data_IF_136941551992
#
_entry.id   IF_136941551992
#
_cell.length_a   1.000
_cell.length_b   1.000
_cell.length_c   1.000
_cell.angle_alpha   90.00
_cell.angle_beta   90.00
_cell.angle_gamma   90.00
#
_symmetry.space_group_name_H-M   'P 1'
#
loop_
_entity.id
_entity.type
_entity.pdbx_description
1 polymer ?
#
# COMPACT_ATOMS: atom_id res chain seq x y z
N UNK A 1 3.22 52.93 16.51
CA UNK A 1 3.62 51.60 17.42
C UNK A 1 2.05 51.13 16.58
N UNK A 2 2.00 49.98 15.90
CA UNK A 2 0.67 48.75 15.90
C UNK A 2 0.68 48.60 14.34
N UNK A 3 1.58 47.79 13.61
CA UNK A 3 0.99 47.35 12.09
C UNK A 3 0.39 45.98 12.66
N UNK A 4 -0.47 45.74 12.07
CA UNK A 4 -0.69 44.15 12.55
C UNK A 4 -1.69 43.65 11.05
N UNK A 5 -0.85 42.56 10.84
CA UNK A 5 -1.42 41.98 9.46
C UNK A 5 -2.31 41.36 9.39
N UNK A 6 -3.22 40.92 8.27
CA UNK A 6 -3.96 40.06 7.47
C UNK A 6 -3.15 38.45 7.94
N UNK A 7 -4.20 37.88 8.93
CA UNK A 7 -4.74 36.75 9.38
C UNK A 7 -5.32 35.23 7.77
N UNK A 8 -4.26 35.13 7.13
CA UNK A 8 -4.51 34.34 5.85
C UNK A 8 -4.58 33.15 6.99
N UNK A 9 -5.60 32.68 6.31
CA UNK A 9 -6.16 31.10 6.92
C UNK A 9 -5.71 30.32 5.82
N UNK A 10 -4.18 30.00 6.04
CA UNK A 10 -3.63 28.81 5.28
C UNK A 10 -4.15 27.81 5.45
N UNK A 11 -4.63 26.99 4.51
CA UNK A 11 -4.77 25.29 4.66
C UNK A 11 -3.85 24.69 4.54
N UNK A 12 -3.15 24.12 6.11
CA UNK A 12 -2.60 23.17 6.18
C UNK A 12 -2.35 21.84 5.75
N UNK A 13 -2.98 22.04 4.47
CA UNK A 13 -2.91 20.47 3.74
C UNK A 13 -1.01 21.13 2.76
N UNK A 14 0.13 20.47 3.60
CA UNK A 14 1.48 20.44 2.69
C UNK A 14 1.44 19.40 2.23
N UNK A 15 1.81 19.44 0.88
CA UNK A 15 2.65 18.33 0.01
C UNK A 15 3.79 17.76 0.66
N UNK A 16 4.47 16.70 -0.32
CA UNK A 16 5.64 16.32 -0.15
C UNK A 16 6.08 14.98 0.65
N UNK A 17 6.94 14.33 0.74
CA UNK A 17 6.67 12.74 -0.11
C UNK A 17 6.20 11.75 1.27
N UNK A 18 5.63 10.89 1.08
CA UNK A 18 5.70 9.78 1.41
C UNK A 18 6.73 8.79 2.77
N UNK A 19 6.71 9.34 3.98
CA UNK A 19 7.42 8.96 5.37
C UNK A 19 7.69 7.46 5.34
N UNK A 20 8.83 6.69 5.84
CA UNK A 20 8.19 5.32 6.58
C UNK A 20 7.95 5.02 7.68
N UNK A 21 7.13 6.41 8.04
CA UNK A 21 6.15 5.69 8.70
C UNK A 21 4.43 5.84 8.23
N UNK A 22 4.63 6.18 6.49
CA UNK A 22 3.18 5.68 5.95
C UNK A 22 3.18 4.36 6.49
N UNK A 23 2.46 3.59 7.40
CA UNK A 23 2.37 2.29 7.72
C UNK A 23 1.24 1.81 6.52
N UNK A 24 1.14 0.62 6.44
CA UNK A 24 -0.21 0.16 5.92
C UNK A 24 -1.01 0.40 6.89
N UNK A 25 -2.08 0.86 6.10
CA UNK A 25 -3.11 0.88 6.97
C UNK A 25 -3.60 -0.81 7.51
N UNK A 26 -4.06 -0.77 9.03
CA UNK A 26 -4.40 -2.35 9.53
C UNK A 26 -5.71 -2.06 9.14
N UNK A 27 -6.31 -3.24 8.67
CA UNK A 27 -7.68 -3.71 8.55
C UNK A 27 -8.40 -3.94 9.74
N UNK A 28 -9.68 -2.50 9.69
CA UNK A 28 -10.66 -1.80 10.85
C UNK A 28 -11.03 -3.62 11.96
N UNK A 29 -10.48 -3.75 12.70
CA UNK A 29 -11.14 -4.90 14.06
C UNK A 29 -12.39 -4.34 14.78
N UNK A 30 -13.29 -4.76 14.44
CA UNK A 30 -14.22 -4.52 15.32
C UNK A 30 -14.61 -5.53 16.53
N UNK A 31 -14.87 -5.04 17.30
CA UNK A 31 -14.99 -6.03 18.97
C UNK A 31 -16.70 -6.40 18.55
N UNK A 32 -16.81 -7.35 19.80
CA UNK A 32 -17.52 -8.15 19.38
C UNK A 32 -18.49 -7.28 21.31
N UNK A 33 -19.57 -6.96 21.05
CA UNK A 33 -20.40 -6.03 21.91
C UNK A 33 -21.66 -6.97 23.18
N UNK A 34 -21.85 -8.39 22.27
CA UNK A 34 -22.31 -9.23 23.13
C UNK A 34 -24.09 -8.71 22.50
N UNK A 35 -24.62 -7.46 22.32
CA UNK A 35 -26.24 -7.38 21.88
C UNK A 35 -25.71 -7.59 20.31
N UNK A 36 -26.93 -8.66 19.92
CA UNK A 36 -26.98 -9.43 18.56
C UNK A 36 -26.80 -7.97 17.17
N UNK A 37 -28.15 -7.05 17.44
CA UNK A 37 -28.40 -6.32 16.53
C UNK A 37 -27.50 -4.95 16.09
N UNK A 38 -26.08 -4.94 17.33
CA UNK A 38 -25.24 -3.75 17.37
C UNK A 38 -24.10 -4.64 16.89
N UNK A 39 -24.09 -6.26 17.19
CA UNK A 39 -23.28 -6.49 16.61
C UNK A 39 -22.92 -7.30 14.84
N UNK A 40 -24.70 -7.67 14.24
CA UNK A 40 -24.88 -7.56 13.18
C UNK A 40 -24.45 -6.01 12.40
N UNK A 41 -25.07 -5.23 12.81
CA UNK A 41 -24.70 -3.91 12.02
C UNK A 41 -23.67 -3.49 12.47
N UNK A 42 -22.50 -3.70 13.36
CA UNK A 42 -21.31 -3.65 13.45
C UNK A 42 -20.49 -4.64 12.36
N UNK A 43 -20.38 -6.06 11.93
CA UNK A 43 -20.11 -6.48 11.30
C UNK A 43 -20.72 -5.68 9.59
N UNK A 44 -21.59 -6.02 9.17
CA UNK A 44 -22.36 -5.07 7.92
C UNK A 44 -21.05 -3.58 7.90
N UNK A 45 -20.95 -2.86 8.81
CA UNK A 45 -20.46 -1.71 8.70
C UNK A 45 -18.78 -1.77 8.34
N UNK A 46 -18.28 -2.74 9.00
CA UNK A 46 -16.76 -3.21 8.74
C UNK A 46 -16.60 -3.59 7.54
N UNK A 47 -17.34 -4.23 6.27
CA UNK A 47 -16.95 -4.22 5.21
C UNK A 47 -16.40 -3.44 4.40
N UNK A 48 -17.10 -2.60 3.93
CA UNK A 48 -17.06 -1.65 2.64
C UNK A 48 -15.70 -1.11 3.43
N UNK A 49 -15.61 -0.98 4.86
CA UNK A 49 -14.47 -0.01 5.37
C UNK A 49 -13.04 -0.98 5.32
N UNK A 50 -13.13 -1.89 5.16
CA UNK A 50 -11.87 -3.15 4.85
C UNK A 50 -11.60 -2.98 3.61
N UNK A 51 -12.72 -3.19 3.03
CA UNK A 51 -12.64 -2.28 1.03
C UNK A 51 -11.94 -0.92 0.85
N UNK A 52 -12.04 -0.17 1.74
CA UNK A 52 -11.43 1.57 1.63
C UNK A 52 -9.92 1.21 2.13
N UNK A 53 -9.52 0.50 2.76
CA UNK A 53 -8.14 0.23 3.71
C UNK A 53 -7.21 -0.70 2.52
N UNK A 54 -7.96 -2.08 1.83
CA UNK A 54 -7.48 -2.46 0.58
C UNK A 54 -7.34 -1.70 -0.57
N UNK A 55 -8.28 -1.17 -0.97
CA UNK A 55 -7.79 0.10 -1.92
C UNK A 55 -6.66 1.31 -1.77
N UNK A 56 -6.70 1.47 -0.67
CA UNK A 56 -5.43 2.34 -0.52
C UNK A 56 -4.36 1.55 0.10
N UNK A 57 -4.09 0.70 0.24
CA UNK A 57 -3.10 0.16 0.29
C UNK A 57 -2.52 -0.46 -0.76
N UNK A 58 -3.40 -0.97 -1.73
CA UNK A 58 -2.67 -1.57 -3.40
C UNK A 58 -2.49 -0.29 -3.72
N UNK A 59 -3.09 0.69 -3.94
CA UNK A 59 -2.37 1.80 -4.79
C UNK A 59 -1.22 2.14 -3.95
N UNK A 60 -0.83 2.47 -2.33
CA UNK A 60 0.23 2.85 -1.94
C UNK A 60 1.62 1.19 -2.70
N UNK A 61 1.20 0.22 -2.66
CA UNK A 61 1.89 -1.16 -3.12
C UNK A 61 2.45 -0.60 -5.03
N UNK A 62 1.75 -0.51 -5.50
CA UNK A 62 2.04 -0.26 -7.06
C UNK A 62 3.07 0.75 -7.22
N UNK A 63 2.52 2.09 -6.55
CA UNK A 63 3.47 2.64 -6.09
C UNK A 63 5.21 2.39 -6.00
N UNK A 64 5.03 1.84 -4.94
CA UNK A 64 6.51 1.10 -4.57
C UNK A 64 6.85 0.18 -5.31
N UNK A 65 5.97 -0.30 -6.07
CA UNK A 65 6.63 -1.51 -7.31
C UNK A 65 7.37 -0.85 -8.49
N UNK A 66 5.91 0.38 -8.93
CA UNK A 66 6.91 1.02 -10.06
C UNK A 66 7.87 1.80 -9.63
N UNK A 67 8.39 2.10 -8.10
CA UNK A 67 10.00 2.98 -8.20
C UNK A 67 11.01 1.75 -8.15
N UNK A 68 10.38 0.42 -7.65
CA UNK A 68 11.38 -0.72 -7.48
C UNK A 68 11.73 -0.97 -9.14
N UNK A 69 10.61 -1.36 -9.93
CA UNK A 69 11.03 -1.64 -11.33
C UNK A 69 11.57 -0.82 -12.13
N UNK A 70 11.50 0.42 -11.78
CA UNK A 70 12.53 1.86 -12.65
C UNK A 70 14.11 1.84 -11.67
N UNK A 71 14.54 1.21 -10.76
CA UNK A 71 15.18 1.42 -10.05
C UNK A 71 16.20 0.14 -10.41
N UNK A 72 15.26 -1.12 -10.97
CA UNK A 72 15.96 -2.63 -11.20
C UNK A 72 16.17 -2.07 -12.91
N UNK A 73 15.53 -1.33 -13.36
CA UNK A 73 16.15 -1.44 -15.20
C UNK A 73 17.33 -0.07 -15.16
N UNK A 74 17.77 0.53 -14.12
CA UNK A 74 19.02 1.01 -13.78
C UNK A 74 20.17 0.04 -13.28
N UNK A 75 20.01 -0.94 -13.33
CA UNK A 75 20.83 -1.75 -12.44
C UNK A 75 20.76 -1.99 -10.89
N UNK A 76 20.32 -0.89 -10.23
CA UNK A 76 19.94 -1.58 -8.96
C UNK A 76 19.50 -3.00 -8.24
N UNK A 77 20.03 -3.50 -7.46
CA UNK A 77 19.71 -4.62 -6.68
C UNK A 77 18.11 -4.35 -6.38
N UNK A 78 17.50 -5.61 -6.19
CA UNK A 78 15.76 -5.37 -5.59
C UNK A 78 15.73 -6.78 -4.81
N UNK A 79 14.55 -6.68 -4.49
CA UNK A 79 14.68 -7.76 -2.75
C UNK A 79 13.08 -8.78 -3.24
N UNK A 80 13.64 -9.63 -3.19
CA UNK A 80 12.19 -11.00 -2.88
C UNK A 80 11.97 -11.64 -2.06
N UNK A 81 10.93 -11.83 -1.71
CA UNK A 81 10.20 -12.99 -0.52
C UNK A 81 9.70 -14.05 -1.62
N UNK A 82 10.11 -14.76 -0.41
CA UNK A 82 9.57 -16.49 -1.09
C UNK A 82 8.78 -17.22 0.00
N UNK A 83 7.68 -17.68 -0.02
CA UNK A 83 6.92 -18.65 0.99
C UNK A 83 7.15 -20.25 0.26
N UNK A 84 7.90 -21.08 1.21
CA UNK A 84 8.24 -21.98 1.37
C UNK A 84 7.12 -22.88 1.79
N UNK A 85 7.74 -24.38 1.89
CA UNK A 85 7.03 -25.28 2.74
C UNK A 85 6.93 -24.97 3.89
N UNK A 86 6.07 -25.27 4.67
CA UNK A 86 5.20 -25.16 6.01
C UNK A 86 5.13 -23.32 6.39
N UNK A 87 4.92 -22.61 5.05
CA UNK A 87 4.59 -21.08 5.28
C UNK A 87 6.29 -20.44 5.42
N UNK A 88 7.70 -21.07 5.47
CA UNK A 88 8.56 -20.40 5.66
C UNK A 88 9.06 -19.52 4.62
N UNK A 89 9.67 -18.40 5.31
CA UNK A 89 9.57 -17.44 4.25
C UNK A 89 11.53 -17.09 4.14
N UNK A 90 11.41 -17.03 3.21
CA UNK A 90 13.05 -16.06 2.61
C UNK A 90 13.16 -14.71 2.05
N UNK A 91 14.18 -14.36 2.00
CA UNK A 91 14.94 -13.49 1.15
C UNK A 91 15.76 -13.67 0.73
N UNK A 92 15.90 -12.66 -0.41
CA UNK A 92 16.46 -12.84 -1.49
C UNK A 92 17.10 -11.59 -2.52
N UNK A 93 18.26 -11.09 -2.58
CA UNK A 93 18.69 -9.85 -3.16
C UNK A 93 18.97 -10.38 -4.78
N UNK A 94 18.18 -9.65 -5.63
CA UNK A 94 18.67 -10.33 -7.19
C UNK A 94 18.90 -8.81 -7.80
N UNK A 95 19.24 -8.86 -9.24
CA UNK A 95 19.28 -7.57 -10.52
C UNK A 95 19.45 -8.49 -11.65
N UNK A 96 19.22 -7.60 -12.60
CA UNK A 96 19.22 -7.90 -13.90
C UNK A 96 21.07 -7.53 -14.16
N UNK A 97 21.16 -8.77 -15.06
CA UNK A 97 22.51 -8.87 -16.13
C UNK A 97 22.91 -7.57 -17.21
N UNK A 98 23.73 -8.31 -17.73
CA UNK A 98 24.06 -7.18 -18.79
C UNK A 98 23.59 -7.85 -20.10
N UNK A 99 22.59 -8.60 -19.68
CA UNK A 99 21.86 -9.79 -20.67
C UNK A 99 20.39 -9.72 -20.52
N UNK A 100 20.21 -8.49 -19.27
CA UNK A 100 18.57 -8.57 -19.03
C UNK A 100 18.03 -9.83 -18.20
N UNK A 101 18.87 -10.51 -17.56
CA UNK A 101 18.81 -12.08 -16.78
C UNK A 101 18.88 -11.41 -15.69
N UNK A 102 17.79 -12.42 -15.27
CA UNK A 102 17.47 -12.30 -13.33
C UNK A 102 19.04 -13.20 -12.74
N UNK A 103 19.94 -12.21 -11.89
CA UNK A 103 21.33 -12.88 -11.45
C UNK A 103 20.78 -12.67 -10.09
N UNK A 104 20.68 -13.80 -9.36
CA UNK A 104 20.35 -14.00 -7.85
C UNK A 104 21.92 -13.42 -7.12
N UNK A 105 22.31 -12.22 -6.47
CA UNK A 105 23.66 -12.20 -5.62
C UNK A 105 23.79 -13.51 -5.06
N UNK A 106 25.47 -13.50 -5.06
CA UNK A 106 26.45 -14.76 -4.15
C UNK A 106 26.24 -14.21 -2.51
N UNK A 107 26.93 -14.32 -1.81
CA UNK A 107 27.01 -14.22 -0.57
C UNK A 107 27.71 -12.95 -0.58
N UNK A 108 29.28 -13.06 -1.28
CA UNK A 108 30.05 -11.80 -1.33
C UNK A 108 29.46 -10.81 -2.44
N UNK A 109 28.83 -10.58 -3.51
CA UNK A 109 28.23 -9.70 -3.86
C UNK A 109 27.14 -8.97 -3.11
N UNK A 110 26.48 -9.74 -2.44
CA UNK A 110 25.32 -9.14 -1.35
C UNK A 110 26.57 -8.27 -0.26
N UNK A 111 27.44 -8.64 0.29
CA UNK A 111 28.16 -8.12 1.33
C UNK A 111 28.46 -7.00 0.81
N UNK A 112 29.12 -6.98 -0.76
CA UNK A 112 29.70 -5.77 -0.94
C UNK A 112 28.59 -4.90 -1.21
N UNK A 113 27.53 -4.67 -2.28
CA UNK A 113 26.14 -4.35 -2.35
C UNK A 113 25.64 -3.84 -0.76
N UNK A 114 25.93 -4.46 0.27
CA UNK A 114 25.16 -4.09 1.55
C UNK A 114 26.17 -2.65 2.41
N UNK A 115 27.67 -3.32 1.91
CA UNK A 115 28.34 -2.01 2.40
C UNK A 115 28.75 -1.32 2.22
N UNK A 116 27.69 -0.31 0.98
CA UNK A 116 27.81 0.86 0.30
C UNK A 116 27.46 1.82 1.49
N UNK A 117 26.48 1.32 2.26
CA UNK A 117 25.58 2.14 3.67
C UNK A 117 25.44 1.78 4.85
N UNK A 118 25.84 2.47 5.54
CA UNK A 118 25.25 1.42 7.11
C UNK A 118 23.99 1.38 6.92
N UNK A 119 23.16 2.42 6.59
CA UNK A 119 21.77 2.19 6.69
C UNK A 119 20.80 1.00 6.09
N UNK A 120 21.36 0.66 4.68
CA UNK A 120 21.21 -0.33 3.91
C UNK A 120 21.77 -1.55 4.55
N UNK A 121 23.09 -1.45 5.05
CA UNK A 121 23.20 -2.87 6.19
C UNK A 121 22.56 -3.19 6.97
N UNK A 122 22.24 -2.27 7.92
CA UNK A 122 20.70 -2.29 9.29
C UNK A 122 19.39 -2.45 8.86
N UNK A 123 19.27 -1.95 7.75
CA UNK A 123 17.90 -2.29 7.34
C UNK A 123 17.71 -4.35 6.31
N UNK A 124 18.54 -4.35 5.72
CA UNK A 124 19.17 -5.99 5.24
C UNK A 124 19.04 -6.47 6.51
N UNK A 125 20.39 -6.60 7.98
CA UNK A 125 19.91 -7.28 8.82
C UNK A 125 18.65 -7.22 9.56
N UNK A 126 17.83 -5.70 9.99
CA UNK A 126 16.92 -6.28 10.30
C UNK A 126 15.44 -7.17 9.81
N UNK A 127 15.57 -6.94 8.75
CA UNK A 127 14.68 -7.67 7.71
C UNK A 127 15.04 -9.15 7.82
N UNK A 128 16.36 -9.66 8.28
CA UNK A 128 16.35 -11.16 7.88
C UNK A 128 16.42 -11.28 9.52
N UNK A 129 16.91 -10.40 10.38
CA UNK A 129 15.86 -10.66 11.78
C UNK A 129 14.79 -10.57 12.24
N UNK A 130 13.53 -10.02 11.45
CA UNK A 130 12.81 -9.89 11.48
C UNK A 130 11.58 -11.35 11.04
N UNK A 131 12.72 -11.79 9.52
CA UNK A 131 12.15 -13.38 9.03
C UNK A 131 12.75 -14.78 10.08
N UNK A 132 13.77 -14.06 10.66
CA UNK A 132 14.62 -15.56 11.80
C UNK A 132 13.17 -15.62 12.56
N UNK A 133 13.08 -14.63 13.52
CA UNK A 133 11.80 -14.69 14.75
C UNK A 133 10.54 -15.14 14.14
N UNK A 134 10.25 -15.01 12.53
CA UNK A 134 8.48 -14.78 12.25
C UNK A 134 8.96 -16.33 11.39
N UNK A 135 9.74 -17.37 11.29
CA UNK A 135 10.50 -18.68 10.42
C UNK A 135 10.64 -19.16 12.71
N UNK A 136 10.97 -18.64 13.28
CA UNK A 136 11.19 -19.44 14.73
C UNK A 136 9.88 -19.93 15.35
N UNK A 137 9.13 -18.75 15.23
CA UNK A 137 7.91 -19.05 15.55
C UNK A 137 6.94 -19.72 14.48
N UNK A 138 7.07 -20.32 13.54
CA UNK A 138 6.47 -20.96 12.72
C UNK A 138 6.47 -22.41 13.17
N UNK A 139 8.01 -22.71 13.71
CA UNK A 139 8.57 -24.05 14.26
C UNK A 139 8.20 -24.05 15.58
N UNK A 140 8.01 -22.93 16.52
CA UNK A 140 7.24 -22.62 17.96
C UNK A 140 6.78 -22.41 18.15
N UNK A 141 5.12 -22.33 17.76
CA UNK A 141 3.96 -21.25 18.37
C UNK A 141 3.71 -20.83 19.46
N UNK A 142 3.84 -20.09 19.96
CA UNK A 142 3.75 -19.30 21.45
C UNK A 142 2.86 -19.77 21.89
N UNK A 143 1.86 -19.77 21.25
CA UNK A 143 0.69 -20.53 21.64
C UNK A 143 -0.44 -20.92 21.36
N UNK A 144 -1.31 -22.05 21.71
CA UNK A 144 -1.99 -23.15 20.90
C UNK A 144 -3.11 -22.43 20.20
N UNK A 145 -3.42 -21.27 19.48
CA UNK A 145 -3.97 -20.43 18.51
C UNK A 145 -3.52 -20.74 17.22
N UNK A 146 -4.71 -20.76 16.33
CA UNK A 146 -4.73 -21.24 14.77
C UNK A 146 -3.41 -20.14 14.51
N UNK A 147 -2.49 -20.65 14.02
CA UNK A 147 -1.09 -20.12 12.95
C UNK A 147 -1.74 -19.28 12.01
N UNK A 148 -1.53 -18.01 11.75
CA UNK A 148 -1.89 -16.88 10.55
C UNK A 148 -1.52 -17.71 9.44
N UNK A 149 -2.38 -17.71 8.46
CA UNK A 149 -1.86 -18.16 6.97
C UNK A 149 -1.61 -16.98 6.21
N UNK A 150 -0.59 -16.87 5.52
CA UNK A 150 -0.02 -16.10 4.25
C UNK A 150 0.45 -16.68 3.08
N UNK A 151 0.39 -15.59 2.18
CA UNK A 151 1.06 -16.07 1.05
C UNK A 151 2.05 -15.14 0.38
N UNK A 152 3.20 -15.28 -0.02
CA UNK A 152 3.97 -14.27 -1.13
C UNK A 152 2.89 -13.73 -2.45
N UNK A 153 3.35 -12.35 -2.15
CA UNK A 153 2.27 -11.50 -3.39
C UNK A 153 3.40 -10.29 -3.76
N UNK A 154 3.93 -10.38 -5.12
CA UNK A 154 4.72 -9.00 -4.92
C UNK A 154 5.60 -8.25 -4.39
N UNK A 155 6.43 -9.82 -3.89
CA UNK A 155 7.29 -9.14 -2.82
C UNK A 155 6.94 -8.81 -1.44
N UNK A 156 5.65 -8.98 -0.97
CA UNK A 156 5.29 -8.80 0.28
C UNK A 156 4.59 -10.54 0.96
N UNK A 157 4.31 -10.09 2.25
CA UNK A 157 3.66 -11.23 2.80
C UNK A 157 1.95 -10.74 2.94
N UNK A 158 1.42 -11.81 2.48
CA UNK A 158 -0.37 -11.12 2.59
C UNK A 158 -0.63 -12.32 3.73
N UNK A 159 -1.17 -11.29 4.57
CA UNK A 159 -2.21 -12.79 5.48
C UNK A 159 -3.66 -13.33 4.75
N UNK A 160 -3.89 -14.07 4.51
CA UNK A 160 -5.20 -15.07 3.92
C UNK A 160 -5.78 -15.41 4.96
N UNK A 161 -5.16 -15.50 6.04
CA UNK A 161 -6.05 -16.00 7.23
C UNK A 161 -5.96 -15.66 8.63
N UNK A 162 -6.26 -14.34 9.11
CA UNK A 162 -6.02 -14.12 10.45
C UNK A 162 -5.53 -15.29 11.34
N UNK A 163 -4.70 -15.09 12.61
CA UNK A 163 -3.82 -16.18 13.42
C UNK A 163 -3.10 -15.07 14.47
N UNK A 164 -2.44 -16.24 15.28
CA UNK A 164 -0.89 -15.97 15.81
C UNK A 164 -0.20 -15.66 14.97
N UNK A 165 1.00 -14.75 15.19
CA UNK A 165 2.02 -14.30 14.16
C UNK A 165 1.67 -13.07 13.26
N UNK A 166 0.31 -12.75 12.85
CA UNK A 166 -0.04 -11.89 12.07
C UNK A 166 1.29 -10.08 11.98
N UNK A 167 1.38 -10.27 13.43
CA UNK A 167 1.98 -8.68 14.04
C UNK A 167 3.67 -9.71 13.41
N UNK A 168 4.43 -10.19 13.80
CA UNK A 168 5.51 -10.98 12.78
C UNK A 168 5.44 -10.60 11.58
N UNK A 169 4.24 -11.13 10.40
CA UNK A 169 3.70 -10.91 9.54
C UNK A 169 4.14 -9.52 8.25
N UNK A 170 3.72 -8.73 9.27
CA UNK A 170 3.90 -6.95 9.32
C UNK A 170 5.31 -6.68 9.69
N UNK A 171 5.91 -6.95 10.91
CA UNK A 171 7.00 -6.88 10.87
C UNK A 171 8.17 -7.04 9.82
N UNK A 172 8.06 -8.23 9.23
CA UNK A 172 8.79 -8.48 8.09
C UNK A 172 8.80 -7.78 6.59
N UNK A 173 7.23 -7.42 6.65
CA UNK A 173 7.17 -6.54 5.50
C UNK A 173 7.19 -4.80 5.61
N UNK A 174 7.44 -4.72 7.06
CA UNK A 174 7.83 -3.08 7.74
C UNK A 174 9.11 -3.17 7.03
N UNK A 175 10.29 -4.14 7.37
CA UNK A 175 11.87 -4.06 7.53
C UNK A 175 11.82 -4.31 6.25
N UNK A 176 11.54 -5.30 5.34
CA UNK A 176 11.53 -5.02 4.05
C UNK A 176 11.23 -3.79 2.72
N UNK A 177 10.00 -3.10 3.12
CA UNK A 177 9.92 -1.83 2.91
C UNK A 177 10.45 -1.39 2.84
N UNK A 178 11.44 -0.60 4.20
CA UNK A 178 12.77 -0.56 4.52
C UNK A 178 13.96 -0.29 3.62
N UNK A 179 14.28 -1.80 3.06
CA UNK A 179 15.26 -2.14 3.01
C UNK A 179 14.99 -1.63 1.22
N UNK A 180 13.42 -2.04 0.73
CA UNK A 180 13.49 -1.45 -0.77
C UNK A 180 13.69 0.06 -0.78
N UNK A 181 13.15 0.71 0.20
CA UNK A 181 13.41 1.98 0.15
C UNK A 181 14.46 2.74 -0.16
N UNK A 182 15.40 2.14 0.52
CA UNK A 182 17.39 2.15 0.44
C UNK A 182 17.75 2.09 -0.55
N UNK A 183 17.03 1.01 -1.32
CA UNK A 183 17.72 0.66 -2.22
C UNK A 183 17.34 1.39 -3.44
N UNK A 184 16.09 1.55 -3.36
CA UNK A 184 15.61 2.96 -4.45
C UNK A 184 16.76 4.54 -4.77
N UNK A 185 16.06 4.17 -3.05
CA UNK A 185 16.96 5.79 -3.08
C UNK A 185 18.60 5.89 -3.65
N UNK A 186 19.05 4.94 -3.54
CA UNK A 186 20.53 4.43 -4.23
C UNK A 186 20.64 4.69 -5.52
N UNK A 187 19.39 4.22 -6.47
CA UNK A 187 19.05 4.43 -7.84
C UNK A 187 18.59 6.03 -7.81
N UNK A 188 18.46 6.68 -7.15
CA UNK A 188 17.89 8.08 -7.35
C UNK A 188 16.49 7.68 -8.16
N UNK A 189 15.60 7.14 -7.94
CA UNK A 189 14.06 6.42 -7.85
C UNK A 189 13.57 7.17 -6.62
N UNK A 190 12.84 8.11 -6.32
CA UNK A 190 12.29 8.77 -5.15
C UNK A 190 11.12 9.44 -5.32
N UNK A 191 10.45 9.41 -6.91
CA UNK A 191 9.31 9.64 -6.89
C UNK A 191 8.37 8.68 -8.46
N UNK A 192 7.28 9.14 -8.00
CA UNK A 192 6.36 8.33 -9.26
C UNK A 192 7.13 8.67 -10.59
N UNK A 193 7.18 10.40 -10.60
CA UNK A 193 7.11 10.85 -11.96
C UNK A 193 8.54 10.52 -12.30
N UNK A 194 9.35 10.11 -12.08
CA UNK A 194 11.17 9.65 -12.26
C UNK A 194 10.77 8.36 -12.90
N UNK A 195 10.28 7.83 -12.11
CA UNK A 195 10.16 6.05 -12.51
C UNK A 195 9.40 5.82 -13.23
N UNK A 196 8.10 7.33 -13.97
CA UNK A 196 7.44 7.13 -15.39
C UNK A 196 8.47 7.79 -16.25
N UNK A 197 8.79 8.46 -16.17
CA UNK A 197 9.77 9.39 -17.22
C UNK A 197 10.88 7.79 -17.67
N UNK A 198 11.53 7.33 -16.58
CA UNK A 198 12.58 6.14 -16.96
C UNK A 198 11.33 5.34 -18.28
N UNK A 199 10.82 4.82 -17.57
CA UNK A 199 9.99 4.00 -18.81
C UNK A 199 9.11 4.65 -19.94
N UNK A 200 8.95 5.77 -20.10
CA UNK A 200 8.55 6.86 -21.04
C UNK A 200 9.90 6.99 -22.15
N UNK A 201 11.40 7.05 -22.20
CA UNK A 201 12.14 7.23 -22.21
C UNK A 201 12.42 5.47 -22.98
N UNK A 202 12.19 4.56 -22.35
CA UNK A 202 12.24 2.92 -22.90
C UNK A 202 11.63 2.63 -24.42
N UNK A 203 10.09 3.17 -23.81
CA UNK A 203 8.76 3.05 -24.75
C UNK A 203 9.41 3.55 -25.77
N UNK A 204 9.87 5.11 -25.83
CA UNK A 204 10.27 5.63 -26.95
C UNK A 204 11.62 4.69 -27.97
N UNK A 205 11.84 3.88 -27.25
CA UNK A 205 13.05 2.67 -28.22
C UNK A 205 12.00 2.18 -29.09
N UNK A 206 10.98 1.54 -28.74
CA UNK A 206 10.18 0.32 -29.46
C UNK A 206 8.96 1.10 -30.29
N UNK A 207 8.47 2.06 -29.81
CA UNK A 207 7.39 2.48 -29.77
C UNK A 207 7.26 3.73 -30.62
N UNK A 208 6.14 4.04 -31.75
CA UNK A 208 6.30 5.88 -32.13
C UNK A 208 5.52 6.68 -30.80
N UNK A 209 6.15 6.94 -30.08
CA UNK A 209 5.42 7.66 -28.61
C UNK A 209 5.45 9.05 -28.69
N UNK A 210 6.02 9.87 -29.92
CA UNK A 210 6.25 11.25 -30.13
C UNK A 210 5.16 12.35 -29.74
N UNK A 211 3.78 11.51 -29.22
CA UNK A 211 2.78 12.22 -29.10
C UNK A 211 2.47 11.81 -27.59
N UNK A 212 3.21 11.14 -26.86
CA UNK A 212 2.93 10.66 -25.58
C UNK A 212 2.25 11.59 -24.88
N UNK A 213 1.16 11.69 -24.24
CA UNK A 213 0.40 12.20 -22.97
C UNK A 213 0.26 11.23 -21.58
N UNK A 214 -0.55 11.73 -20.63
CA UNK A 214 -1.19 11.40 -19.68
C UNK A 214 -2.56 12.55 -19.67
N UNK A 215 -3.50 11.26 -19.55
CA UNK A 215 -4.76 12.71 -19.00
C UNK A 215 -5.47 11.92 -17.66
N UNK A 216 -6.21 12.55 -16.80
CA UNK A 216 -7.09 12.26 -15.92
C UNK A 216 -8.27 13.32 -16.13
N UNK A 217 -9.02 12.23 -16.24
CA UNK A 217 -10.75 12.83 -15.91
C UNK A 217 -11.06 13.48 -14.53
N UNK A 218 -12.19 14.01 -14.10
CA UNK A 218 -12.61 14.89 -12.82
C UNK A 218 -13.19 13.94 -11.68
N UNK A 219 -12.53 12.42 -12.66
CA UNK A 219 -12.94 11.45 -11.15
C UNK A 219 -11.06 10.91 -10.85
N UNK A 220 -9.85 11.27 -11.73
CA UNK A 220 -8.86 11.15 -10.95
C UNK A 220 -8.29 10.00 -12.37
N UNK A 221 -9.32 9.47 -13.05
CA UNK A 221 -8.81 7.83 -13.49
C UNK A 221 -7.60 8.36 -14.42
N UNK A 222 -6.32 7.29 -15.10
CA UNK A 222 -5.35 7.72 -15.78
C UNK A 222 -5.91 7.25 -17.07
N UNK A 223 -5.60 8.02 -17.63
CA UNK A 223 -5.79 7.51 -19.38
C UNK A 223 -3.93 7.76 -20.21
N UNK A 224 -3.35 7.14 -20.57
CA UNK A 224 -2.34 7.04 -21.40
C UNK A 224 -2.66 7.54 -22.63
N UNK A 225 -2.47 8.30 -23.59
CA UNK A 225 -2.59 8.90 -24.64
C UNK A 225 -1.54 9.04 -25.88
N UNK A 226 -1.56 8.62 -27.29
CA UNK A 226 -0.60 9.12 -28.14
C UNK A 226 -1.26 9.54 -29.29
N UNK A 227 -0.79 11.15 -29.12
CA UNK A 227 -1.74 11.93 -29.67
C UNK A 227 -3.60 12.35 -29.28
N UNK A 228 -4.20 12.02 -30.25
CA UNK A 228 -5.71 11.63 -30.08
C UNK A 228 -6.37 10.20 -29.33
N UNK A 229 -5.64 9.08 -29.42
CA UNK A 229 -5.96 7.38 -29.52
C UNK A 229 -5.38 7.40 -27.76
N UNK A 230 -5.93 6.80 -27.22
CA UNK A 230 -5.77 6.16 -25.95
C UNK A 230 -5.04 4.77 -26.29
N UNK A 231 -3.83 4.94 -25.87
CA UNK A 231 -2.28 3.68 -25.55
C UNK A 231 -2.84 2.45 -24.76
N UNK A 232 -3.22 1.47 -24.95
CA UNK A 232 -2.84 0.31 -23.91
C UNK A 232 -1.36 0.01 -23.77
N UNK A 233 -0.98 0.29 -22.48
CA UNK A 233 0.76 -0.43 -22.75
C UNK A 233 0.89 -2.27 -22.54
N UNK A 234 -0.18 -2.59 -22.42
CA UNK A 234 -0.15 -3.97 -22.42
C UNK A 234 -0.09 -4.44 -23.95
N UNK A 235 -0.34 -3.86 -25.07
CA UNK A 235 -0.44 -4.13 -26.33
C UNK A 235 0.99 -4.00 -26.76
N UNK A 236 2.16 -3.52 -26.04
CA UNK A 236 3.52 -3.27 -26.34
C UNK A 236 4.01 -4.60 -26.34
N UNK A 237 4.63 -4.96 -27.12
CA UNK A 237 5.44 -6.34 -27.26
C UNK A 237 6.84 -6.80 -27.75
N UNK A 238 7.47 -7.16 -27.14
CA UNK A 238 9.15 -7.70 -27.19
C UNK A 238 9.95 -6.84 -26.68
N UNK A 239 9.30 -6.39 -25.19
CA UNK A 239 9.88 -5.86 -24.18
C UNK A 239 11.17 -6.30 -23.77
N UNK A 240 12.17 -5.35 -23.28
CA UNK A 240 13.46 -6.56 -22.55
C UNK A 240 12.67 -6.58 -20.97
N UNK A 241 12.85 -8.00 -20.58
CA UNK A 241 12.74 -8.17 -19.25
C UNK A 241 12.45 -6.86 -18.00
N UNK A 242 13.58 -5.65 -17.62
CA UNK A 242 13.36 -4.78 -17.01
C UNK A 242 12.53 -3.74 -17.66
N UNK A 243 12.22 -3.80 -18.86
CA UNK A 243 11.16 -2.60 -19.41
C UNK A 243 9.85 -3.25 -18.94
N UNK A 244 9.71 -4.54 -19.46
CA UNK A 244 8.44 -5.22 -18.93
C UNK A 244 8.15 -5.09 -18.10
N UNK A 245 9.02 -5.55 -16.59
CA UNK A 245 8.59 -5.41 -15.44
C UNK A 245 8.78 -3.79 -15.16
N UNK A 246 8.58 -2.94 -15.65
CA UNK A 246 8.54 -1.57 -15.42
C UNK A 246 7.01 -1.20 -16.02
N UNK A 247 7.10 -1.84 -16.96
CA UNK A 247 5.36 -1.30 -17.62
C UNK A 247 4.41 -2.11 -16.84
N UNK A 248 4.77 -3.51 -16.58
CA UNK A 248 3.54 -4.13 -15.67
C UNK A 248 2.78 -3.67 -14.52
N UNK A 249 4.24 -2.79 -13.42
CA UNK A 249 4.07 -2.01 -12.55
C UNK A 249 3.14 -0.60 -12.88
N UNK A 250 3.26 -0.64 -13.77
CA UNK A 250 2.49 0.99 -14.31
C UNK A 250 1.31 0.41 -14.50
N UNK A 251 1.08 -0.23 -15.12
CA UNK A 251 -0.49 -0.83 -15.83
C UNK A 251 -1.08 -1.21 -14.13
N UNK A 252 -0.25 -2.09 -13.14
CA UNK A 252 -0.90 -2.44 -11.91
C UNK A 252 -1.24 -1.03 -11.11
N UNK A 253 -0.47 -0.09 -11.43
CA UNK A 253 -0.36 1.27 -10.84
C UNK A 253 -2.39 1.85 -11.71
N UNK A 254 -2.52 1.90 -12.59
CA UNK A 254 -3.37 2.50 -12.93
C UNK A 254 -4.63 1.82 -12.84
N UNK A 255 -4.74 0.12 -13.02
CA UNK A 255 -5.81 -0.79 -13.06
C UNK A 255 -5.96 -0.60 -11.21
N UNK A 256 -5.17 -0.35 -10.18
CA UNK A 256 -5.75 0.19 -9.15
C UNK A 256 -5.99 1.32 -8.78
N UNK A 257 -5.94 2.31 -9.45
CA UNK A 257 -6.35 3.78 -9.93
C UNK A 257 -7.86 3.80 -10.06
N UNK A 258 -8.33 3.19 -11.48
CA UNK A 258 -9.12 3.03 -12.07
C UNK A 258 -10.34 1.90 -10.98
N UNK A 259 -9.55 0.86 -10.35
CA UNK A 259 -10.54 0.53 -8.89
C UNK A 259 -10.95 1.37 -8.18
N UNK A 260 -10.03 2.39 -7.43
CA UNK A 260 -10.37 2.97 -6.74
C UNK A 260 -11.38 4.03 -6.74
N UNK A 261 -10.89 4.82 -8.27
CA UNK A 261 -11.93 5.71 -8.83
C UNK A 261 -13.75 5.51 -9.04
N UNK A 262 -13.63 4.08 -9.39
CA UNK A 262 -15.10 3.76 -9.27
C UNK A 262 -15.03 3.40 -7.61
N UNK A 263 -14.85 2.93 -6.84
CA UNK A 263 -15.48 2.15 -5.66
C UNK A 263 -15.34 3.47 -4.45
N UNK A 264 -14.05 4.09 -4.69
CA UNK A 264 -14.10 4.85 -3.50
C UNK A 264 -15.14 6.04 -2.96
N UNK A 265 -15.93 6.36 -4.18
CA UNK A 265 -17.10 7.27 -3.91
C UNK A 265 -18.09 6.89 -2.92
N UNK A 266 -18.76 5.65 -3.96
CA UNK A 266 -19.67 4.86 -3.04
C UNK A 266 -19.04 4.13 -1.62
N UNK A 267 -18.00 3.68 -1.39
CA UNK A 267 -17.41 2.87 -0.22
C UNK A 267 -17.72 4.68 0.87
N UNK A 268 -17.00 5.28 -0.06
CA UNK A 268 -17.16 6.68 1.31
C UNK A 268 -18.22 7.35 1.62
N UNK A 269 -19.43 7.10 1.05
CA UNK A 269 -20.81 7.32 1.37
C UNK A 269 -21.13 6.82 2.29
N UNK A 270 -21.02 5.00 1.83
CA UNK A 270 -21.46 4.31 2.77
C UNK A 270 -21.19 4.33 4.15
N UNK A 271 -19.53 4.37 4.05
CA UNK A 271 -19.14 4.72 5.41
C UNK A 271 -19.17 5.70 6.35
N UNK A 272 -19.58 7.08 5.46
CA UNK A 272 -20.26 8.01 6.40
C UNK A 272 -22.10 7.89 6.68
N UNK A 273 -22.98 7.17 5.74
CA UNK A 273 -23.93 6.94 6.19
C UNK A 273 -24.23 5.71 7.80
N UNK A 274 -23.04 4.85 7.22
CA UNK A 274 -22.67 3.88 9.05
C UNK A 274 -22.56 4.64 10.10
N UNK A 275 -21.44 5.48 9.89
CA UNK A 275 -20.97 6.34 10.93
C UNK A 275 -22.23 7.32 11.66
N UNK A 276 -22.86 7.92 10.92
CA UNK A 276 -23.79 8.49 11.42
C UNK A 276 -25.48 7.67 12.22
N UNK A 277 -24.93 6.49 11.74
CA UNK A 277 -25.97 5.82 12.41
C UNK A 277 -25.39 5.00 13.59
N UNK A 278 -24.31 4.64 13.75
CA UNK A 278 -23.25 4.12 14.96
C UNK A 278 -23.55 5.70 16.00
N UNK A 279 -23.21 6.60 15.80
CA UNK A 279 -23.58 8.25 16.77
C UNK A 279 -24.19 7.91 17.76
N UNK A 280 -25.61 7.04 17.06
CA UNK A 280 -26.55 6.69 18.39
C UNK A 280 -26.70 5.54 19.19
N UNK A 281 -25.81 4.54 18.90
CA UNK A 281 -25.65 3.30 19.75
C UNK A 281 -24.83 3.33 20.97
N UNK A 282 -23.79 4.60 21.07
CA UNK A 282 -23.52 4.43 22.68
C UNK A 282 -24.60 4.85 23.91
N UNK A 283 -25.71 5.73 23.74
CA UNK A 283 -26.99 5.66 24.12
C UNK A 283 -27.96 4.66 24.52
N UNK A 284 -27.97 4.10 23.47
CA UNK A 284 -28.66 2.69 23.09
C UNK A 284 -28.52 1.62 23.85
N UNK A 285 -27.18 1.46 24.67
CA UNK A 285 -26.19 0.43 25.27
C UNK A 285 -27.04 -0.05 26.29
N UNK A 286 -27.54 0.78 27.01
CA UNK A 286 -28.49 0.41 28.74
C UNK A 286 -30.08 -0.20 28.53
N UNK A 287 -30.77 0.19 27.36
CA UNK A 287 -31.62 -0.26 27.05
C UNK A 287 -31.44 -1.84 26.33
N UNK A 288 -30.47 -1.74 25.53
CA UNK A 288 -30.19 -2.99 24.37
C UNK A 288 -29.89 -4.21 25.62
N UNK A 289 -28.75 -4.01 26.42
CA UNK A 289 -28.27 -4.88 27.58
C UNK A 289 -29.81 -5.26 28.36
N UNK A 290 -30.36 -4.29 28.77
CA UNK A 290 -32.00 -4.36 29.90
C UNK A 290 -32.80 -5.32 29.07
N UNK A 291 -32.60 -5.12 27.77
CA UNK A 291 -33.24 -6.45 26.79
C UNK A 291 -33.04 -7.53 26.63
N UNK A 292 -31.86 -7.89 26.62
CA UNK A 292 -30.85 -8.85 26.44
C UNK A 292 -30.75 -10.04 27.00
N UNK A 293 -30.38 -11.41 26.91
CA UNK A 293 -29.62 -12.15 27.94
C UNK A 293 -28.25 -11.99 28.78
N UNK A 294 -28.20 -10.49 28.45
CA UNK A 294 -26.76 -9.98 29.50
C UNK A 294 -27.18 -9.81 30.57
N UNK A 295 -26.09 -10.32 31.56
CA UNK A 295 -26.51 -9.55 32.87
C UNK A 295 -25.99 -8.15 33.21
N UNK A 296 -26.35 -7.64 33.88
CA UNK A 296 -26.05 -5.94 34.31
C UNK A 296 -24.37 -5.70 34.20
N UNK A 297 -23.61 -6.48 34.91
CA UNK A 297 -22.30 -6.79 34.94
C UNK A 297 -21.37 -6.72 33.41
N UNK A 298 -22.51 -7.26 32.38
CA UNK A 298 -22.17 -7.01 31.20
C UNK A 298 -22.02 -5.20 30.43
N UNK A 299 -22.56 -4.82 31.03
CA UNK A 299 -23.05 -3.24 30.42
C UNK A 299 -21.30 -2.42 30.32
N UNK A 300 -20.66 -2.03 31.53
CA UNK A 300 -19.71 -1.48 30.90
C UNK A 300 -18.66 -2.36 29.35
N UNK A 301 -18.56 -3.35 29.89
CA UNK A 301 -18.02 -3.86 28.17
C UNK A 301 -18.90 -3.97 27.01
N UNK A 302 -20.04 -4.24 27.35
CA UNK A 302 -20.57 -3.70 25.50
C UNK A 302 -20.55 -2.28 25.39
N UNK A 303 -20.51 -1.30 26.68
CA UNK A 303 -20.56 0.37 26.23
C UNK A 303 -19.30 0.43 25.65
N UNK A 304 -18.12 -0.04 26.47
CA UNK A 304 -16.45 0.00 26.01
C UNK A 304 -16.67 -0.38 24.22
N UNK A 305 -17.20 -1.60 24.11
CA UNK A 305 -16.85 -2.50 22.71
C UNK A 305 -17.66 -1.38 21.64
N UNK A 306 -19.20 -0.95 21.95
CA UNK A 306 -19.46 -0.36 21.20
C UNK A 306 -19.05 0.99 20.74
N UNK A 307 -18.46 2.10 21.99
CA UNK A 307 -17.76 3.40 21.68
C UNK A 307 -16.99 2.96 21.21
N UNK A 308 -15.88 1.34 21.18
CA UNK A 308 -14.37 1.58 20.49
C UNK A 308 -15.00 1.42 18.81
N UNK A 309 -15.88 1.05 18.53
CA UNK A 309 -16.67 0.66 17.49
C UNK A 309 -17.06 1.25 16.56
N UNK A 310 -18.03 2.38 17.00
CA UNK A 310 -18.14 3.76 16.59
C UNK A 310 -16.76 4.77 16.36
N UNK A 311 -15.81 4.77 17.32
CA UNK A 311 -14.41 5.13 16.58
C UNK A 311 -13.58 4.86 15.69
N UNK A 312 -14.04 3.38 15.48
CA UNK A 312 -12.82 2.56 14.28
C UNK A 312 -14.03 3.03 13.26
N UNK A 313 -15.13 3.24 12.95
CA UNK A 313 -15.98 3.14 12.43
C UNK A 313 -15.86 4.43 11.38
N UNK A 314 -15.36 5.89 12.24
CA UNK A 314 -15.13 7.33 11.86
C UNK A 314 -13.87 7.26 11.21
N UNK A 315 -13.32 6.54 10.85
CA UNK A 315 -11.98 6.79 10.34
C UNK A 315 -12.26 5.75 8.83
N UNK A 316 -13.50 5.39 8.33
CA UNK A 316 -14.16 5.40 7.00
C UNK A 316 -13.96 6.70 6.09
N UNK A 317 -14.82 7.50 6.25
CA UNK A 317 -14.59 9.06 5.84
C UNK A 317 -13.14 9.31 5.53
N UNK A 318 -12.13 9.22 6.34
CA UNK A 318 -10.98 9.81 6.60
C UNK A 318 -10.00 9.18 5.65
N UNK A 319 -10.27 7.83 5.81
CA UNK A 319 -9.03 6.65 4.42
C UNK A 319 -10.02 7.07 3.04
N UNK A 320 -11.17 7.52 2.83
CA UNK A 320 -12.13 7.44 1.91
C UNK A 320 -10.99 8.51 0.93
N UNK A 321 -11.19 9.89 1.48
CA UNK A 321 -10.73 11.30 1.40
C UNK A 321 -9.13 11.17 1.38
N UNK A 322 -8.39 10.32 2.16
CA UNK A 322 -6.97 10.25 1.46
C UNK A 322 -6.77 9.17 0.17
N UNK A 323 -7.41 8.71 0.00
CA UNK A 323 -6.98 7.48 -1.47
C UNK A 323 -7.57 8.59 -2.04
N UNK A 324 -8.45 9.55 -2.39
CA UNK A 324 -8.83 10.16 -3.32
C UNK A 324 -7.63 11.12 -3.56
N UNK A 325 -7.00 11.44 -2.28
CA UNK A 325 -5.89 12.50 -2.01
C UNK A 325 -4.42 11.74 -3.28
N UNK A 326 -4.59 10.24 -2.88
CA UNK A 326 -4.11 9.69 -3.57
C UNK A 326 -3.84 9.33 -5.06
N UNK A 327 -4.75 8.89 -5.67
CA UNK A 327 -5.70 8.96 -6.76
C UNK A 327 -5.11 10.34 -7.69
N UNK A 328 -5.17 11.70 -7.48
CA UNK A 328 -4.97 12.85 -7.61
C UNK A 328 -3.32 13.18 -7.97
N UNK A 329 -2.96 12.51 -6.60
CA UNK A 329 -1.41 12.44 -7.00
C UNK A 329 -1.26 12.03 -7.61
N UNK A 330 -1.42 10.48 -7.70
CA UNK A 330 -0.83 9.47 -9.08
C UNK A 330 -0.45 10.15 -10.47
N UNK A 331 -1.99 10.59 -10.17
CA UNK A 331 -2.60 10.72 -12.18
C UNK A 331 -1.21 12.58 -12.09
N UNK A 332 -1.39 13.21 -11.57
CA UNK A 332 -0.78 14.66 -11.34
C UNK A 332 0.95 14.43 -11.89
N UNK A 333 1.60 13.43 -10.93
CA UNK A 333 3.20 12.62 -10.92
C UNK A 333 3.09 12.32 -12.23
N UNK A 334 2.38 11.37 -12.97
CA UNK A 334 2.16 10.96 -14.44
C UNK A 334 1.84 12.06 -15.50
N UNK A 335 1.28 12.78 -15.41
CA UNK A 335 1.13 14.21 -16.18
C UNK A 335 2.45 14.63 -16.57
N UNK A 336 2.85 14.99 -15.23
CA UNK A 336 4.28 15.63 -14.97
C UNK A 336 5.34 15.17 -15.76
N UNK A 337 5.61 13.51 -15.53
CA UNK A 337 6.80 13.07 -16.04
C UNK A 337 6.32 12.91 -17.27
N UNK A 338 4.97 12.88 -18.26
CA UNK A 338 4.74 12.31 -19.48
C UNK A 338 5.05 14.49 -20.57
N UNK A 339 4.80 15.54 -19.49
CA UNK A 339 5.53 16.92 -19.91
C UNK A 339 6.70 17.30 -20.13
N UNK A 340 7.67 16.25 -19.22
CA UNK A 340 9.29 16.17 -19.35
C UNK A 340 10.06 15.94 -20.87
N UNK A 341 10.61 16.61 -21.58
CA UNK A 341 10.64 16.61 -22.84
C UNK A 341 11.95 15.31 -22.70
N UNK A 342 11.44 14.42 -23.56
CA UNK A 342 12.57 13.11 -24.04
C UNK A 342 13.11 13.25 -24.85
N UNK A 343 14.39 13.83 -24.04
CA UNK A 343 15.44 14.51 -24.92
C UNK A 343 16.09 13.27 -26.15
N UNK A 344 16.56 13.80 -27.10
CA UNK A 344 16.24 12.91 -28.88
C UNK A 344 17.99 12.62 -28.51
#
# INVERSE_FOLDING_TARGET
>A
MGQVCSGSGVSKHVCVPRDPADKELDPIKLRKTKIPEFDSFFESAGAPLNELVDIHNSIAESEGNLKAAAAALQGETQVRLSVGHAGRVALVLWKFDKKDQMHVLTAAERDEKLSFSLELRQAFDASEHAITNLNAALEKPPTDEPVCAFAEKRGRLFVTKRGQLDVLVRDVNVAVFTLRKLLMIQAHVTSLSEAAKILLKELAKVEDVGALSVATNDKGAIKIMNGDEEMDLRKIKKLRPPVAQLRDALVELIDNVQTAVTSVPELGESSAAFVEEAKALPAKVPDAVSNSDLGITELPKAAAATTSNVKALSNGPKIARATSVMIQYAGRELVQAAAIPRGG
#
